data_IF_977396180215
#
_entry.id   IF_977396180215
#
_cell.length_a   1.000
_cell.length_b   1.000
_cell.length_c   1.000
_cell.angle_alpha   90.00
_cell.angle_beta   90.00
_cell.angle_gamma   90.00
#
_symmetry.space_group_name_H-M   'P 1'
#
loop_
_entity.id
_entity.type
_entity.pdbx_description
1 polymer ?
#
# COMPACT_ATOMS: atom_id res chain seq x y z
N UNK A 1 -33.71 13.60 10.39
CA UNK A 1 -32.26 14.04 10.49
C UNK A 1 -31.44 13.70 9.29
N UNK A 2 -31.36 14.04 7.94
CA UNK A 2 -30.60 14.25 6.76
C UNK A 2 -29.75 13.45 7.36
N UNK A 3 -29.57 12.31 5.85
CA UNK A 3 -28.23 11.76 6.10
C UNK A 3 -27.26 12.98 5.13
N UNK A 4 -26.31 13.64 5.72
CA UNK A 4 -24.86 13.67 4.58
C UNK A 4 -24.62 12.78 3.96
N UNK A 5 -24.83 12.23 3.26
CA UNK A 5 -23.49 11.50 2.29
C UNK A 5 -22.56 12.48 1.86
N UNK A 6 -21.47 12.48 2.91
CA UNK A 6 -20.54 13.11 2.71
C UNK A 6 -19.77 12.40 0.87
N UNK A 7 -19.97 13.12 0.29
CA UNK A 7 -19.37 12.88 -1.53
C UNK A 7 -17.79 13.39 -1.25
N UNK A 8 -17.03 12.18 -1.63
CA UNK A 8 -15.49 12.46 -1.32
C UNK A 8 -15.48 12.96 -3.05
N UNK A 9 -14.74 14.48 -2.85
CA UNK A 9 -14.54 15.08 -3.56
C UNK A 9 -13.06 14.04 -4.67
N UNK A 10 -13.17 13.11 -5.91
CA UNK A 10 -12.21 12.47 -6.44
C UNK A 10 -11.65 13.30 -7.64
N UNK A 11 -10.43 13.38 -7.88
CA UNK A 11 -9.49 14.33 -8.92
C UNK A 11 -8.77 13.60 -9.25
N UNK A 12 -8.23 13.84 -10.48
CA UNK A 12 -6.82 14.07 -11.16
C UNK A 12 -5.63 14.65 -10.56
N UNK A 13 -3.94 14.40 -10.29
CA UNK A 13 -3.44 15.38 -9.79
C UNK A 13 -2.08 15.11 -10.10
N UNK A 14 -1.12 15.92 -10.12
CA UNK A 14 0.14 15.91 -10.94
C UNK A 14 0.92 15.48 -9.45
N UNK A 15 1.79 14.65 -9.14
CA UNK A 15 2.51 14.61 -8.04
C UNK A 15 4.23 15.22 -8.69
N UNK A 16 4.71 16.03 -7.98
CA UNK A 16 5.93 16.78 -8.34
C UNK A 16 6.64 17.20 -7.59
N UNK A 17 7.61 16.69 -7.18
CA UNK A 17 8.79 16.64 -5.93
C UNK A 17 7.83 16.58 -4.85
N UNK A 18 7.16 15.51 -4.93
CA UNK A 18 6.35 15.44 -3.29
C UNK A 18 5.59 16.20 -3.19
N UNK A 19 4.68 17.23 -3.91
CA UNK A 19 3.70 18.20 -3.86
C UNK A 19 2.81 17.97 -4.80
N UNK A 20 1.57 17.59 -4.02
CA UNK A 20 -0.01 17.19 -4.88
C UNK A 20 -0.48 18.69 -5.92
N UNK A 21 -0.31 18.48 -6.96
CA UNK A 21 -1.18 20.17 -7.06
C UNK A 21 -2.35 19.35 -7.55
N UNK A 22 -3.27 20.38 -6.40
CA UNK A 22 -4.46 20.47 -6.44
C UNK A 22 -5.03 21.33 -7.55
N UNK A 23 -5.90 20.89 -8.63
CA UNK A 23 -6.65 21.97 -9.98
C UNK A 23 -7.76 22.81 -9.15
N UNK A 24 -7.09 23.81 -10.01
CA UNK A 24 -8.16 25.38 -9.20
C UNK A 24 -9.28 25.51 -8.55
N UNK A 25 -9.76 24.38 -9.57
CA UNK A 25 -11.50 23.96 -9.53
C UNK A 25 -12.05 23.78 -8.24
N UNK A 26 -11.06 23.15 -7.85
CA UNK A 26 -11.03 22.44 -6.09
C UNK A 26 -11.01 23.22 -5.09
N UNK A 27 -10.46 24.12 -5.58
CA UNK A 27 -10.25 25.54 -4.15
C UNK A 27 -11.34 25.80 -3.60
N UNK A 28 -12.51 26.30 -3.96
CA UNK A 28 -13.32 26.75 -2.96
C UNK A 28 -14.41 25.64 -2.28
N UNK A 29 -13.83 24.17 -2.95
CA UNK A 29 -14.76 23.50 -1.93
C UNK A 29 -13.74 23.04 -0.54
N UNK A 30 -12.30 23.15 -0.73
CA UNK A 30 -11.64 22.83 0.18
C UNK A 30 -11.29 23.73 1.63
N UNK A 31 -11.31 23.18 2.45
CA UNK A 31 -11.17 23.85 3.65
C UNK A 31 -9.55 23.84 4.36
N UNK A 32 -9.22 25.10 4.58
CA UNK A 32 -7.62 25.41 4.93
C UNK A 32 -6.41 24.18 5.62
N UNK A 33 -7.29 23.72 5.81
CA UNK A 33 -6.54 21.83 6.29
C UNK A 33 -7.19 20.75 5.49
N UNK A 34 -6.73 19.74 5.41
CA UNK A 34 -7.06 19.04 4.54
C UNK A 34 -6.28 17.49 5.11
N UNK A 35 -7.15 16.61 4.99
CA UNK A 35 -6.98 15.08 4.88
C UNK A 35 -6.95 14.60 3.78
N UNK A 36 -5.61 14.37 2.85
CA UNK A 36 -6.11 13.76 1.70
C UNK A 36 -5.86 11.88 1.82
N UNK A 37 -6.22 11.42 0.96
CA UNK A 37 -5.85 9.85 1.21
C UNK A 37 -5.72 9.47 -0.20
N UNK A 38 -4.50 9.35 -0.41
CA UNK A 38 -3.75 8.75 -1.89
C UNK A 38 -3.99 7.80 -2.13
N UNK A 39 -5.04 7.31 -3.00
CA UNK A 39 -5.42 6.07 -3.54
C UNK A 39 -4.40 5.66 -4.79
N UNK A 40 -3.32 5.28 -4.79
CA UNK A 40 -1.94 4.81 -5.55
C UNK A 40 -2.61 3.44 -6.08
N UNK A 41 -3.41 3.50 -7.14
CA UNK A 41 -3.74 2.37 -8.30
C UNK A 41 -2.03 1.75 -8.07
N UNK A 42 -2.12 0.55 -7.84
CA UNK A 42 -1.25 -0.24 -8.42
C UNK A 42 -1.03 -0.21 -9.48
N UNK A 43 -0.17 0.75 -10.25
CA UNK A 43 -0.38 -0.04 -11.99
C UNK A 43 0.00 -1.28 -12.07
N UNK A 44 -1.16 -1.84 -12.86
CA UNK A 44 -1.26 -3.29 -12.93
C UNK A 44 0.12 -3.54 -13.01
N UNK A 45 0.43 -4.83 -12.22
CA UNK A 45 2.32 -5.16 -11.71
C UNK A 45 2.45 -6.03 -13.22
N UNK A 46 3.67 -4.96 -13.20
CA UNK A 46 3.69 -5.44 -14.71
C UNK A 46 4.45 -7.00 -15.31
N UNK A 47 4.49 -7.40 -16.52
CA UNK A 47 4.44 -9.27 -16.60
C UNK A 47 5.58 -9.52 -15.40
N UNK A 48 6.85 -8.73 -15.54
CA UNK A 48 8.26 -9.00 -15.14
C UNK A 48 7.71 -8.94 -13.54
N UNK A 49 7.74 -7.92 -12.56
CA UNK A 49 6.90 -7.46 -11.41
C UNK A 49 6.25 -9.32 -10.98
N UNK A 50 4.89 -9.63 -11.99
CA UNK A 50 4.21 -10.90 -11.45
C UNK A 50 5.49 -11.82 -11.55
N UNK A 51 5.81 -12.06 -12.59
CA UNK A 51 7.69 -13.39 -12.89
C UNK A 51 8.17 -13.55 -11.71
N UNK A 52 8.82 -12.01 -11.47
CA UNK A 52 9.70 -11.89 -10.23
C UNK A 52 9.09 -12.49 -8.63
N UNK A 53 7.77 -12.26 -8.19
CA UNK A 53 7.01 -12.57 -7.41
C UNK A 53 6.76 -13.81 -7.08
N UNK A 54 6.53 -14.48 -8.46
CA UNK A 54 6.28 -16.09 -8.53
C UNK A 54 7.42 -16.42 -8.50
N UNK A 55 8.32 -16.04 -9.52
CA UNK A 55 10.27 -16.84 -9.07
C UNK A 55 10.42 -16.71 -7.60
N UNK A 56 10.05 -15.77 -6.68
CA UNK A 56 10.62 -15.60 -5.12
C UNK A 56 9.75 -16.56 -4.59
N UNK A 57 8.48 -16.43 -4.81
CA UNK A 57 7.03 -17.35 -4.27
C UNK A 57 7.82 -19.06 -4.27
N UNK A 58 7.99 -19.07 -5.58
CA UNK A 58 9.06 -20.55 -5.33
C UNK A 58 9.71 -20.98 -4.99
N UNK A 59 11.03 -20.19 -4.77
CA UNK A 59 12.12 -20.42 -4.24
C UNK A 59 11.64 -20.32 -2.54
N UNK A 60 10.62 -19.70 -2.00
CA UNK A 60 10.37 -19.88 -0.93
C UNK A 60 9.16 -20.89 -0.55
N UNK A 61 8.36 -21.81 -1.34
CA UNK A 61 7.70 -22.78 -1.37
C UNK A 61 8.88 -24.35 -1.23
N UNK A 62 10.29 -24.16 -1.44
CA UNK A 62 11.04 -24.95 -1.72
C UNK A 62 11.48 -25.34 -0.50
N UNK A 63 11.38 -24.09 0.74
CA UNK A 63 12.04 -23.84 1.60
C UNK A 63 11.02 -23.57 3.10
N UNK A 64 9.33 -24.25 2.63
CA UNK A 64 8.61 -23.96 3.40
C UNK A 64 8.68 -25.11 4.26
N UNK A 65 9.18 -24.84 5.48
CA UNK A 65 9.50 -25.94 6.60
C UNK A 65 7.85 -26.25 7.04
N UNK A 66 7.38 -27.11 7.72
CA UNK A 66 6.13 -27.00 8.72
C UNK A 66 6.23 -26.92 9.50
N UNK A 67 6.19 -26.33 10.39
CA UNK A 67 6.73 -25.94 12.06
C UNK A 67 5.68 -26.74 12.74
N UNK A 68 6.15 -27.29 14.16
CA UNK A 68 5.57 -28.09 14.87
C UNK A 68 4.36 -27.30 15.32
N UNK A 69 2.97 -27.56 15.43
CA UNK A 69 2.01 -27.18 15.95
C UNK A 69 1.84 -26.41 17.40
N UNK A 70 3.21 -26.75 17.82
CA UNK A 70 3.35 -26.00 19.29
C UNK A 70 4.32 -24.75 19.11
N UNK A 71 4.54 -24.90 18.15
CA UNK A 71 5.98 -24.04 17.95
C UNK A 71 5.75 -22.25 18.39
N UNK A 72 6.79 -21.74 18.83
CA UNK A 72 5.98 -20.59 19.70
C UNK A 72 7.76 -20.03 19.19
N UNK A 73 7.73 -19.07 17.76
CA UNK A 73 8.51 -18.06 17.76
C UNK A 73 9.49 -17.36 18.32
N UNK A 74 10.62 -17.58 19.04
CA UNK A 74 11.34 -16.86 20.22
C UNK A 74 12.06 -15.77 19.45
N UNK A 75 12.07 -14.72 20.27
CA UNK A 75 12.85 -13.38 19.78
C UNK A 75 14.47 -13.67 19.37
N UNK A 76 14.70 -14.56 20.87
CA UNK A 76 16.53 -15.23 20.39
C UNK A 76 16.75 -16.42 19.56
N UNK A 77 15.94 -16.61 18.37
CA UNK A 77 15.97 -17.20 17.36
C UNK A 77 16.38 -16.47 16.15
N UNK A 78 16.02 -14.99 16.12
CA UNK A 78 16.61 -13.99 15.38
C UNK A 78 17.53 -13.82 15.21
N UNK A 79 18.55 -13.89 16.38
CA UNK A 79 20.12 -13.27 16.58
C UNK A 79 20.86 -14.71 16.55
N UNK A 80 20.57 -15.98 16.71
CA UNK A 80 21.68 -17.26 16.63
C UNK A 80 21.92 -17.23 14.63
N UNK A 81 21.95 -16.90 13.94
CA UNK A 81 22.31 -16.66 12.57
C UNK A 81 23.32 -15.21 12.46
N UNK A 82 24.18 -14.34 12.59
CA UNK A 82 24.88 -13.66 13.14
C UNK A 82 26.35 -14.49 13.53
#
# INVERSE_FOLDING_TARGET
>A
MGNLMMEAISFEATIENGMIGIPSQYLAQLQPRLKVIVLQEKLEETAAEIKRKDEFLAKVAQHRFVLPPDYCFKREELYKRI
#
